data_IF_731142587495
#
_entry.id   IF_731142587495
#
_cell.length_a   1.000
_cell.length_b   1.000
_cell.length_c   1.000
_cell.angle_alpha   90.00
_cell.angle_beta   90.00
_cell.angle_gamma   90.00
#
_symmetry.space_group_name_H-M   'P 1'
#
loop_
_entity.id
_entity.type
_entity.pdbx_description
1 polymer ?
#
# COMPACT_ATOMS: atom_id res chain seq x y z
N UNK A 1 -3.36 7.99 -1.94
CA UNK A 1 -4.12 8.14 -1.35
C UNK A 1 -5.35 9.14 -1.67
N UNK A 2 -5.32 10.21 -2.10
CA UNK A 2 -5.69 11.58 -1.67
C UNK A 2 -6.60 12.04 -3.34
N UNK A 3 -5.40 11.56 -3.77
CA UNK A 3 -5.77 11.60 -5.60
C UNK A 3 -7.50 10.79 -6.29
N UNK A 4 -7.15 9.23 -5.43
CA UNK A 4 -8.01 8.65 -5.41
C UNK A 4 -9.47 8.81 -4.40
N UNK A 5 -9.12 9.09 -3.51
CA UNK A 5 -10.20 9.55 -2.59
C UNK A 5 -10.87 10.88 -3.38
N UNK A 6 -10.44 11.55 -4.06
CA UNK A 6 -10.91 13.09 -4.85
C UNK A 6 -11.71 12.32 -5.99
N UNK A 7 -11.15 11.67 -6.55
CA UNK A 7 -12.25 10.97 -7.93
C UNK A 7 -12.45 9.75 -7.97
N UNK A 8 -12.51 9.04 -6.57
CA UNK A 8 -12.79 7.27 -6.88
C UNK A 8 -12.65 6.67 -8.35
N UNK A 9 -11.33 6.84 -8.50
CA UNK A 9 -11.52 6.07 -9.75
C UNK A 9 -11.60 4.34 -9.68
N UNK A 10 -11.84 3.74 -10.79
CA UNK A 10 -12.11 2.36 -10.40
C UNK A 10 -10.57 1.39 -10.60
N UNK A 11 -10.43 1.14 -9.71
CA UNK A 11 -8.68 -0.34 -8.92
C UNK A 11 -8.65 -1.38 -7.83
N UNK A 12 -8.14 -2.15 -8.43
CA UNK A 12 -7.62 -3.41 -8.09
C UNK A 12 -6.91 -3.19 -7.03
N UNK A 13 -5.92 -2.74 -7.48
CA UNK A 13 -4.17 -2.59 -6.58
C UNK A 13 -3.81 -1.00 -6.68
N UNK A 14 -3.44 -0.80 -5.39
CA UNK A 14 -2.93 0.51 -5.38
C UNK A 14 -1.67 0.05 -4.44
N UNK A 15 -0.17 0.91 -4.84
CA UNK A 15 0.88 1.02 -4.01
C UNK A 15 1.81 2.12 -3.67
N UNK A 16 1.35 1.98 -2.30
CA UNK A 16 2.54 2.83 -1.44
C UNK A 16 4.02 2.51 -1.61
N UNK A 17 4.92 3.32 -2.74
CA UNK A 17 6.22 3.03 -2.30
C UNK A 17 6.66 3.71 -2.19
N UNK A 18 7.75 4.03 -0.54
CA UNK A 18 8.51 4.62 0.12
C UNK A 18 7.06 5.90 0.40
N UNK A 19 6.12 5.75 0.63
CA UNK A 19 5.13 6.63 0.49
C UNK A 19 4.84 6.38 2.41
N UNK A 20 3.27 7.59 2.35
CA UNK A 20 2.56 7.33 3.43
C UNK A 20 1.15 7.56 2.98
N UNK A 21 0.53 6.38 4.09
CA UNK A 21 -1.03 7.29 4.40
C UNK A 21 -1.50 8.51 4.83
N UNK A 22 -2.14 9.02 3.42
CA UNK A 22 -2.70 10.31 3.95
C UNK A 22 -2.87 10.32 5.56
N UNK A 23 -2.69 11.38 6.15
CA UNK A 23 -3.35 11.22 8.05
C UNK A 23 -4.48 11.91 7.93
N UNK A 24 -4.94 13.09 7.26
CA UNK A 24 -5.39 14.17 7.39
C UNK A 24 -6.94 13.88 6.03
N UNK A 25 -6.98 12.64 5.76
CA UNK A 25 -8.38 12.04 4.87
C UNK A 25 -8.77 11.46 6.17
N UNK A 26 -10.21 11.58 6.16
CA UNK A 26 -10.93 10.26 6.57
C UNK A 26 -12.11 9.15 5.84
N UNK A 27 -10.92 8.29 6.35
CA UNK A 27 -11.70 7.05 5.04
C UNK A 27 -12.48 6.10 5.51
N UNK A 28 -13.18 6.48 7.06
CA UNK A 28 -14.58 5.66 7.56
C UNK A 28 -16.02 5.86 6.25
N UNK A 29 -16.32 6.81 5.96
CA UNK A 29 -17.14 6.96 5.23
C UNK A 29 -17.45 6.70 3.47
N UNK A 30 -16.13 6.13 3.30
CA UNK A 30 -15.81 5.06 2.23
C UNK A 30 -14.68 4.00 1.92
N UNK A 31 -14.49 3.08 3.04
CA UNK A 31 -14.20 2.15 3.67
C UNK A 31 -15.08 0.82 2.42
N UNK A 32 -15.92 0.88 2.06
CA UNK A 32 -16.76 0.04 0.96
C UNK A 32 -15.68 0.18 -0.29
N UNK A 33 -15.28 1.43 -0.42
CA UNK A 33 -14.16 1.68 -1.95
C UNK A 33 -13.34 1.28 -1.64
N UNK A 34 -12.76 0.42 -0.74
CA UNK A 34 -11.40 0.07 -0.51
C UNK A 34 -11.72 -1.34 -0.09
N UNK A 35 -13.12 -1.75 0.16
CA UNK A 35 -13.16 -3.66 0.18
C UNK A 35 -13.19 -4.17 -1.01
N UNK A 36 -12.22 -5.65 -0.89
CA UNK A 36 -11.60 -6.53 -2.11
C UNK A 36 -10.82 -5.75 -2.82
N UNK A 37 -10.01 -4.74 -2.25
CA UNK A 37 -9.03 -4.14 -3.32
C UNK A 37 -7.43 -4.57 -2.46
N UNK A 38 -6.64 -4.70 -2.73
CA UNK A 38 -5.19 -5.06 -2.29
C UNK A 38 -4.58 -3.31 -2.60
N UNK A 39 -4.34 -2.82 -1.08
CA UNK A 39 -3.06 -1.59 -0.78
C UNK A 39 -2.13 -1.95 -0.07
N UNK A 40 -0.80 -1.80 -1.14
CA UNK A 40 0.61 -2.29 -0.44
C UNK A 40 0.97 -1.24 -0.26
N UNK A 41 1.69 -1.44 0.93
CA UNK A 41 2.58 -0.16 1.94
C UNK A 41 3.85 -0.90 1.73
N UNK A 42 5.24 -0.23 0.48
CA UNK A 42 6.42 -0.68 0.29
C UNK A 42 7.13 0.16 0.85
N UNK A 43 8.22 -0.63 1.82
CA UNK A 43 9.45 0.04 1.90
C UNK A 43 11.16 -0.43 2.09
N UNK A 44 12.48 0.87 2.25
CA UNK A 44 13.57 0.34 2.66
C UNK A 44 13.73 0.07 3.90
N UNK A 45 14.02 -0.95 4.41
CA UNK A 45 14.63 -1.04 5.89
C UNK A 45 15.25 0.09 6.58
N UNK A 46 16.51 0.95 5.63
CA UNK A 46 17.57 1.82 5.49
C UNK A 46 17.11 3.41 5.18
N UNK A 47 15.84 3.48 4.85
CA UNK A 47 15.00 4.89 4.41
C UNK A 47 15.12 5.97 5.69
N UNK A 48 15.64 6.87 5.22
CA UNK A 48 15.91 8.00 6.35
C UNK A 48 14.66 8.74 6.40
N UNK A 49 14.14 8.32 5.61
CA UNK A 49 12.52 9.03 5.86
C UNK A 49 11.79 8.56 6.44
N UNK A 50 11.50 6.88 6.78
CA UNK A 50 10.49 6.10 7.11
C UNK A 50 10.53 5.36 8.56
N UNK A 51 11.35 5.92 9.50
CA UNK A 51 11.62 5.99 10.72
C UNK A 51 10.67 4.73 11.57
N UNK A 52 11.09 3.89 12.01
CA UNK A 52 10.56 2.84 13.19
C UNK A 52 9.09 3.71 13.96
N UNK A 53 9.40 5.08 14.47
CA UNK A 53 8.33 5.72 14.96
C UNK A 53 6.95 6.29 13.63
N UNK A 54 7.75 6.71 12.45
CA UNK A 54 6.99 6.53 11.41
C UNK A 54 5.70 5.28 11.11
N UNK A 55 6.50 4.31 11.13
CA UNK A 55 5.68 3.17 10.61
C UNK A 55 4.42 2.48 11.20
N UNK A 56 5.19 2.74 13.19
CA UNK A 56 3.97 2.39 14.14
C UNK A 56 2.94 3.62 14.01
N UNK A 57 3.12 4.90 13.75
CA UNK A 57 1.85 5.82 13.58
C UNK A 57 1.76 5.63 12.19
N UNK A 58 2.14 4.96 11.06
CA UNK A 58 1.15 4.90 9.93
C UNK A 58 0.42 3.17 10.02
N UNK A 59 0.83 2.18 10.86
CA UNK A 59 -0.03 0.91 11.46
C UNK A 59 -0.93 1.41 12.20
N UNK A 60 -0.81 2.31 13.24
CA UNK A 60 -1.59 2.87 14.36
C UNK A 60 -2.76 3.41 13.27
N UNK A 61 -2.50 4.18 12.52
CA UNK A 61 -3.31 5.19 11.54
C UNK A 61 -3.99 4.41 10.61
N UNK A 62 -3.74 3.38 10.28
CA UNK A 62 -4.27 2.09 8.82
C UNK A 62 -5.13 1.65 9.82
N UNK A 63 -4.87 0.74 10.96
CA UNK A 63 -5.87 -0.20 11.84
C UNK A 63 -6.94 1.05 12.67
N UNK A 64 -6.80 2.51 12.76
CA UNK A 64 -7.91 3.17 13.67
C UNK A 64 -8.78 3.43 12.68
N UNK A 65 -8.78 3.50 10.99
CA UNK A 65 -9.52 3.56 10.08
C UNK A 65 -9.87 2.18 9.42
N UNK A 66 -9.74 0.61 10.29
CA UNK A 66 -10.00 -0.05 9.44
C UNK A 66 -9.63 -0.24 7.86
N UNK A 67 -8.55 -0.20 7.66
CA UNK A 67 -8.04 0.00 6.41
C UNK A 67 -7.43 -1.98 6.31
N UNK A 68 -7.16 -2.52 5.25
CA UNK A 68 -6.66 -3.49 5.38
C UNK A 68 -4.92 -3.01 4.19
N UNK A 69 -4.08 -3.13 4.62
CA UNK A 69 -2.68 -2.73 3.90
C UNK A 69 -1.67 -4.02 3.53
N UNK A 70 -1.53 -4.84 3.24
CA UNK A 70 -0.28 -5.39 2.73
C UNK A 70 1.25 -4.68 3.13
N UNK A 71 1.89 -5.36 3.93
CA UNK A 71 3.47 -3.98 4.14
C UNK A 71 4.32 -4.93 3.35
N UNK A 72 5.30 -4.55 2.34
CA UNK A 72 6.44 -5.04 1.59
C UNK A 72 7.65 -4.57 2.54
N UNK A 73 8.81 -4.78 3.00
CA UNK A 73 10.33 -4.86 3.26
C UNK A 73 11.34 -5.26 2.22
N UNK A 74 12.17 -4.43 2.58
CA UNK A 74 13.61 -4.59 1.63
C UNK A 74 14.83 -4.02 2.75
N UNK A 75 15.92 -4.67 2.36
CA UNK A 75 17.12 -4.52 2.44
C UNK A 75 17.65 -3.41 1.77
N UNK A 76 17.64 -1.83 2.09
CA UNK A 76 17.68 -0.32 1.13
C UNK A 76 17.21 0.53 1.72
N UNK A 77 17.51 1.39 1.08
CA UNK A 77 17.45 3.34 1.64
C UNK A 77 15.76 3.26 0.44
N UNK A 78 15.96 4.71 0.97
CA UNK A 78 14.73 5.36 -0.56
C UNK A 78 14.79 5.16 -2.23
N UNK A 79 14.26 3.89 -2.52
CA UNK A 79 14.87 3.66 -3.90
C UNK A 79 13.97 2.29 -4.28
N UNK A 80 13.60 2.22 -5.92
CA UNK A 80 12.75 1.25 -5.86
C UNK A 80 13.50 0.05 -6.18
N UNK A 81 13.40 -0.98 -5.23
CA UNK A 81 14.64 -2.13 -5.03
C UNK A 81 13.96 -3.34 -6.09
N UNK A 82 14.70 -3.75 -7.23
CA UNK A 82 14.35 -4.41 -8.43
C UNK A 82 13.69 -5.75 -7.96
N UNK A 83 14.53 -6.46 -6.88
CA UNK A 83 14.08 -7.98 -6.03
C UNK A 83 12.80 -8.08 -5.95
N UNK A 84 12.61 -6.70 -5.18
CA UNK A 84 10.72 -6.38 -4.87
C UNK A 84 10.13 -6.04 -5.58
N UNK A 85 10.11 -5.14 -6.42
CA UNK A 85 9.14 -4.67 -7.44
C UNK A 85 8.93 -6.01 -8.27
N UNK A 86 9.66 -6.69 -9.01
CA UNK A 86 9.53 -8.26 -9.34
C UNK A 86 8.60 -8.87 -8.34
N UNK A 87 9.21 -9.38 -7.34
CA UNK A 87 8.31 -10.03 -6.43
C UNK A 87 7.14 -9.71 -6.36
N UNK A 88 6.59 -8.03 -6.01
CA UNK A 88 5.44 -7.49 -5.92
C UNK A 88 4.92 -7.93 -7.46
N UNK A 89 5.37 -7.35 -8.06
CA UNK A 89 4.74 -7.84 -9.85
C UNK A 89 4.08 -9.12 -9.57
N UNK A 90 5.24 -10.24 -9.67
CA UNK A 90 4.52 -11.74 -9.31
C UNK A 90 2.89 -11.90 -8.60
N UNK A 91 3.36 -11.25 -7.41
CA UNK A 91 1.80 -11.20 -6.65
C UNK A 91 0.29 -11.11 -7.11
N UNK A 92 0.62 -10.20 -7.55
CA UNK A 92 -0.51 -9.21 -7.86
C UNK A 92 -0.80 -10.12 -9.76
N UNK A 93 0.15 -10.56 -10.41
CA UNK A 93 -0.37 -11.21 -11.67
C UNK A 93 -1.19 -12.07 -11.09
N UNK A 94 -0.76 -12.97 -9.86
CA UNK A 94 -1.30 -13.97 -9.15
C UNK A 94 -2.60 -13.91 -8.88
N UNK A 95 -2.68 -12.96 -7.82
CA UNK A 95 -4.15 -12.55 -7.12
C UNK A 95 -4.98 -11.76 -8.04
N UNK A 96 -4.72 -11.27 -9.67
CA UNK A 96 -5.62 -11.40 -10.37
C UNK A 96 -6.47 -12.21 -10.54
N UNK A 97 -7.96 -11.81 -10.85
CA UNK A 97 -8.79 -12.80 -11.31
C UNK A 97 -9.05 -13.50 -12.59
N UNK A 98 -8.12 -12.63 -13.49
CA UNK A 98 -7.74 -13.00 -14.80
C UNK A 98 -6.65 -13.95 -15.07
N UNK A 99 -5.65 -14.49 -13.68
CA UNK A 99 -4.92 -15.30 -13.85
C UNK A 99 -5.10 -17.37 -13.30
N UNK A 100 -6.41 -16.74 -13.09
CA UNK A 100 -6.94 -18.21 -11.96
C UNK A 100 -7.73 -19.50 -13.22
N UNK A 101 -7.62 -18.55 -14.74
CA UNK A 101 -8.18 -19.78 -15.98
C UNK A 101 -6.92 -19.87 -17.01
N UNK A 102 -6.39 -20.77 -16.77
CA UNK A 102 -5.54 -21.71 -18.06
C UNK A 102 -5.25 -22.80 -17.44
#
# INVERSE_FOLDING_TARGET
MRWAMRAFPAFHQLIFWAGSIPEDLDYRPRLDYFSGKDLHYVYGLEDPFITSERVAQQRSLIQSYGLQVLEHTFQGKHVVEEKTLKRLADLIRQSSPGARVT
#
